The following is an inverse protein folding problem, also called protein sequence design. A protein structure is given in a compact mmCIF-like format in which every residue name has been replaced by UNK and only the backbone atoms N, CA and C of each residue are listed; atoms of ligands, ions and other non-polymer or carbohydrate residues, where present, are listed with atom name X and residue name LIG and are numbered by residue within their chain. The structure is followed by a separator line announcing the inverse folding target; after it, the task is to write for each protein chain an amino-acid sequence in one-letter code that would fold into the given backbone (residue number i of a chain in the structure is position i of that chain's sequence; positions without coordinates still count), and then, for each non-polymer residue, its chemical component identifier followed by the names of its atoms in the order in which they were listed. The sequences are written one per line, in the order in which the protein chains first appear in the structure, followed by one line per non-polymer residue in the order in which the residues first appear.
data_IF_331546627622
#
_entry.id   IF_331546627622
#
_cell.length_a   1.000
_cell.length_b   1.000
_cell.length_c   1.000
_cell.angle_alpha   90.00
_cell.angle_beta   90.00
_cell.angle_gamma   90.00
#
_symmetry.space_group_name_H-M   'P 1'
#
loop_
_entity.id
_entity.type
_entity.pdbx_description
1 polymer ?
#
# COMPACT_ATOMS: atom_id res chain seq x y z
N UNK A 1 15.26 -21.94 -3.85
CA UNK A 1 15.78 -22.28 -3.25
C UNK A 1 16.15 -22.10 -2.05
N UNK A 2 15.68 -20.98 -1.52
CA UNK A 2 15.44 -20.97 0.02
C UNK A 2 14.20 -21.77 0.67
N UNK A 3 13.58 -21.48 0.29
CA UNK A 3 12.52 -22.60 0.50
C UNK A 3 12.08 -23.45 0.64
N UNK A 4 12.71 -24.18 -0.46
CA UNK A 4 13.07 -25.82 -0.89
C UNK A 4 13.80 -26.12 0.77
N UNK A 5 14.88 -25.19 0.91
CA UNK A 5 16.14 -25.83 1.89
C UNK A 5 15.27 -25.83 3.48
N UNK A 6 14.51 -24.86 3.79
CA UNK A 6 13.76 -24.75 5.03
C UNK A 6 13.09 -26.12 5.04
N UNK A 7 11.92 -26.28 4.07
CA UNK A 7 11.16 -27.11 3.76
C UNK A 7 11.82 -28.57 4.00
N UNK A 8 13.24 -28.80 3.83
CA UNK A 8 13.97 -29.86 3.70
C UNK A 8 14.63 -30.05 4.87
N UNK A 9 15.33 -28.74 5.70
CA UNK A 9 15.74 -28.45 7.05
C UNK A 9 14.29 -29.20 8.31
N UNK A 10 13.23 -28.73 7.92
CA UNK A 10 12.17 -29.16 8.71
C UNK A 10 11.86 -30.78 8.16
N UNK A 11 11.81 -31.12 7.22
CA UNK A 11 12.24 -32.81 7.62
C UNK A 11 12.74 -33.33 7.80
N UNK A 12 13.49 -32.94 8.29
CA UNK A 12 14.72 -33.31 8.78
C UNK A 12 15.02 -33.39 10.60
N UNK A 13 13.92 -32.08 11.34
CA UNK A 13 13.95 -31.64 12.35
C UNK A 13 15.31 -31.01 13.05
N UNK A 14 15.95 -30.32 12.09
CA UNK A 14 17.30 -29.39 11.85
C UNK A 14 16.57 -28.18 12.13
N UNK A 15 16.30 -27.10 13.65
CA UNK A 15 15.08 -26.03 13.68
C UNK A 15 16.49 -24.95 13.74
N UNK A 16 17.68 -25.22 14.16
CA UNK A 16 18.72 -24.10 13.85
C UNK A 16 19.21 -24.47 12.40
N UNK A 17 18.98 -25.00 11.71
CA UNK A 17 19.45 -24.77 10.26
C UNK A 17 18.12 -24.17 9.28
N UNK A 18 17.07 -24.19 9.94
CA UNK A 18 15.75 -23.58 9.75
C UNK A 18 15.82 -22.06 10.03
N UNK A 19 16.15 -21.79 10.99
CA UNK A 19 16.48 -20.22 11.82
C UNK A 19 18.26 -19.61 10.86
N UNK A 20 18.63 -20.69 10.27
CA UNK A 20 19.73 -20.22 9.74
C UNK A 20 19.46 -19.48 8.19
N UNK A 21 18.47 -20.25 7.40
CA UNK A 21 17.64 -19.67 6.34
C UNK A 21 16.73 -19.07 6.64
N UNK A 22 16.12 -18.80 7.27
CA UNK A 22 15.48 -17.81 7.90
C UNK A 22 15.83 -16.60 7.90
N UNK A 23 17.13 -16.66 8.45
CA UNK A 23 18.02 -15.26 8.92
C UNK A 23 18.93 -14.62 7.30
N UNK A 24 18.72 -15.62 6.55
CA UNK A 24 19.59 -15.37 5.17
C UNK A 24 18.47 -15.04 4.84
N UNK A 25 17.06 -15.10 4.10
CA UNK A 25 15.65 -15.17 3.67
C UNK A 25 15.38 -13.34 4.13
N UNK A 26 15.86 -13.30 5.83
CA UNK A 26 15.45 -12.05 6.08
C UNK A 26 16.57 -11.09 5.94
N UNK A 27 17.60 -11.12 5.05
CA UNK A 27 18.51 -10.20 5.04
C UNK A 27 18.24 -8.74 4.18
N UNK A 28 18.45 -7.99 4.22
CA UNK A 28 17.87 -6.44 3.48
C UNK A 28 18.70 -6.21 2.74
N UNK A 29 18.32 -5.53 1.65
CA UNK A 29 19.59 -4.74 0.80
C UNK A 29 18.61 -2.99 0.93
N UNK A 30 19.99 -2.12 0.83
CA UNK A 30 19.61 -0.90 0.66
C UNK A 30 19.09 -0.78 -0.64
N UNK A 31 18.06 -0.27 -0.83
CA UNK A 31 17.77 0.05 -2.49
C UNK A 31 17.40 1.84 -2.85
N UNK A 32 17.91 2.29 -3.38
CA UNK A 32 17.13 3.69 -3.62
C UNK A 32 16.76 4.03 -4.60
N UNK A 33 16.20 4.47 -5.09
CA UNK A 33 15.24 4.21 -6.16
C UNK A 33 14.68 6.44 -6.61
N UNK A 34 14.47 6.73 -7.90
CA UNK A 34 13.91 7.80 -7.85
C UNK A 34 12.48 8.66 -6.70
N UNK A 35 12.26 9.14 -5.64
CA UNK A 35 11.07 9.52 -5.35
C UNK A 35 10.09 10.18 -6.43
N UNK A 36 9.03 10.00 -5.95
CA UNK A 36 7.95 10.60 -6.80
C UNK A 36 7.85 12.44 -6.03
N UNK A 37 7.86 13.09 -7.31
CA UNK A 37 7.49 14.44 -7.58
C UNK A 37 6.37 14.87 -7.70
N UNK A 38 5.51 15.30 -6.63
CA UNK A 38 4.19 16.04 -7.07
C UNK A 38 4.60 17.22 -8.44
N UNK A 39 3.68 17.40 -9.18
CA UNK A 39 3.85 18.01 -10.47
C UNK A 39 3.63 19.65 -9.80
N UNK A 40 3.01 20.07 -9.18
CA UNK A 40 3.17 21.43 -7.94
C UNK A 40 3.90 21.62 -6.61
N UNK A 41 4.89 20.56 -6.81
CA UNK A 41 5.73 20.71 -5.58
C UNK A 41 7.44 21.32 -6.05
N UNK A 42 7.79 22.80 -6.68
CA UNK A 42 8.52 23.65 -7.11
C UNK A 42 9.44 23.63 -5.81
N UNK A 43 9.31 23.15 -4.38
CA UNK A 43 9.79 23.74 -3.17
C UNK A 43 10.70 22.66 -2.94
N UNK A 44 10.47 21.61 -3.22
CA UNK A 44 11.48 20.38 -2.04
C UNK A 44 12.37 19.42 -3.32
N UNK A 45 13.50 20.21 -3.39
CA UNK A 45 14.76 19.35 -3.37
C UNK A 45 15.23 18.33 -2.79
N UNK A 46 14.50 18.15 -1.39
CA UNK A 46 14.75 16.70 -0.58
C UNK A 46 13.87 15.83 -0.92
N UNK A 47 13.02 15.38 -1.87
CA UNK A 47 12.27 14.62 -2.42
C UNK A 47 13.25 13.54 -3.73
N UNK A 48 13.77 13.57 -4.00
CA UNK A 48 14.27 13.20 -5.40
C UNK A 48 14.84 11.83 -5.02
N UNK A 49 15.23 11.08 -3.93
CA UNK A 49 15.00 10.13 -3.78
C UNK A 49 14.49 9.48 -2.45
N UNK A 50 14.24 7.92 -3.25
CA UNK A 50 13.16 6.67 -1.51
C UNK A 50 14.31 6.01 -1.85
N UNK A 51 14.36 5.61 -0.46
CA UNK A 51 15.53 4.90 0.18
C UNK A 51 14.21 3.76 1.37
N UNK A 52 14.65 2.68 0.91
CA UNK A 52 13.97 1.26 1.32
C UNK A 52 14.55 0.05 1.17
N UNK A 53 14.34 -0.68 2.30
CA UNK A 53 15.17 -1.92 3.18
C UNK A 53 14.65 -2.83 2.63
N UNK A 54 14.12 -3.55 1.28
CA UNK A 54 13.45 -4.54 0.84
C UNK A 54 14.23 -6.11 1.55
N UNK A 55 13.71 -6.75 2.05
CA UNK A 55 13.92 -7.69 2.52
C UNK A 55 14.30 -9.22 1.21
N UNK A 56 15.45 -10.23 1.24
CA UNK A 56 15.69 -10.80 0.46
C UNK A 56 14.56 -11.62 -0.18
N UNK A 57 13.79 -12.57 0.55
CA UNK A 57 12.04 -13.07 0.15
C UNK A 57 11.08 -12.26 0.62
N UNK A 58 10.08 -12.75 0.06
CA UNK A 58 8.87 -11.52 0.14
C UNK A 58 8.28 -12.18 1.50
N UNK A 59 7.20 -11.43 1.78
CA UNK A 59 6.22 -11.68 2.63
C UNK A 59 6.05 -13.46 3.14
N UNK A 60 5.08 -13.80 1.69
CA UNK A 60 4.76 -15.22 1.71
C UNK A 60 5.65 -16.22 1.99
N UNK A 61 6.95 -16.16 1.25
CA UNK A 61 7.38 -17.06 1.84
C UNK A 61 8.47 -17.09 3.24
N UNK A 62 8.60 -15.86 3.63
CA UNK A 62 9.23 -15.43 5.03
C UNK A 62 7.95 -15.88 6.17
N UNK A 63 7.14 -15.74 5.36
CA UNK A 63 5.72 -15.59 7.09
C UNK A 63 5.39 -17.15 6.55
N UNK A 64 5.81 -18.27 5.93
CA UNK A 64 5.19 -19.30 5.58
C UNK A 64 6.58 -20.17 6.36
N UNK A 65 7.85 -19.61 6.23
CA UNK A 65 8.20 -20.33 7.36
C UNK A 65 8.56 -20.18 8.65
N UNK A 66 8.16 -18.86 8.96
CA UNK A 66 8.18 -18.40 10.26
C UNK A 66 7.27 -19.21 11.02
N UNK A 67 6.05 -19.30 10.30
CA UNK A 67 4.54 -19.59 11.30
C UNK A 67 4.24 -21.31 11.20
N UNK A 68 5.05 -21.90 9.80
CA UNK A 68 5.14 -23.29 9.61
C UNK A 68 6.01 -24.31 10.51
N UNK A 69 7.53 -23.64 10.89
CA UNK A 69 8.70 -24.37 11.08
C UNK A 69 9.48 -23.80 12.24
N UNK A 70 9.50 -22.42 12.40
CA UNK A 70 9.95 -21.77 13.51
C UNK A 70 9.13 -21.46 14.51
N UNK A 71 8.03 -20.67 14.78
CA UNK A 71 7.30 -20.43 15.94
C UNK A 71 7.00 -21.37 16.74
N UNK A 72 6.19 -22.50 16.44
CA UNK A 72 6.41 -23.60 17.24
C UNK A 72 7.58 -24.05 18.04
N UNK A 73 8.34 -23.70 17.57
CA UNK A 73 9.95 -24.06 18.33
C UNK A 73 10.53 -22.69 19.45
N UNK A 74 9.83 -21.60 18.79
CA UNK A 74 10.35 -20.42 19.39
C UNK A 74 11.06 -19.90 20.96
N UNK A 75 11.62 -20.80 21.62
CA UNK A 75 11.97 -20.90 22.53
C UNK A 75 13.41 -20.32 23.17
N UNK A 76 14.35 -19.76 22.23
CA UNK A 76 15.77 -19.35 22.79
C UNK A 76 15.80 -17.61 22.87
N UNK A 77 16.27 -17.30 23.21
CA UNK A 77 17.45 -16.04 23.37
C UNK A 77 18.03 -15.81 22.55
N UNK A 78 18.89 -16.11 21.44
CA UNK A 78 19.44 -16.27 20.00
C UNK A 78 18.63 -15.52 18.92
N UNK A 79 17.25 -16.38 18.61
CA UNK A 79 16.45 -15.93 17.31
C UNK A 79 15.83 -14.76 17.80
N UNK A 80 15.71 -13.78 18.85
CA UNK A 80 14.96 -12.79 18.94
C UNK A 80 16.31 -11.60 18.50
N UNK A 81 17.58 -12.19 19.42
CA UNK A 81 18.54 -11.06 19.20
C UNK A 81 19.10 -10.80 17.55
N UNK A 82 19.12 -11.64 16.91
CA UNK A 82 19.26 -11.60 15.31
C UNK A 82 18.38 -11.12 14.67
N UNK A 83 16.75 -11.04 15.42
CA UNK A 83 15.56 -10.20 14.48
C UNK A 83 15.95 -8.53 15.31
N UNK A 84 16.11 -8.13 16.36
CA UNK A 84 16.54 -7.31 16.78
C UNK A 84 17.27 -6.54 16.10
N UNK A 85 18.25 -6.87 15.95
CA UNK A 85 19.71 -6.48 15.91
C UNK A 85 19.30 -6.22 13.88
N UNK A 86 18.51 -6.98 13.56
CA UNK A 86 18.39 -6.67 12.05
C UNK A 86 17.25 -5.68 11.64
N UNK A 87 16.10 -5.22 12.39
CA UNK A 87 15.76 -4.14 12.46
C UNK A 87 16.22 -2.51 12.78
N UNK A 88 16.85 -3.13 13.81
CA UNK A 88 17.73 -2.15 14.23
C UNK A 88 18.99 -1.03 13.03
N UNK A 89 19.40 -2.28 12.45
CA UNK A 89 20.30 -1.99 11.26
C UNK A 89 19.35 -1.50 10.28
N UNK A 90 18.39 -1.49 9.79
CA UNK A 90 17.69 -0.97 8.67
C UNK A 90 16.87 0.11 8.98
N UNK A 91 16.91 -0.10 10.42
CA UNK A 91 16.68 1.92 11.04
C UNK A 91 17.95 2.33 11.17
N UNK A 92 19.06 2.21 11.03
CA UNK A 92 20.31 3.18 11.39
C UNK A 92 20.78 3.39 9.25
N UNK A 93 20.55 2.54 8.79
CA UNK A 93 20.60 2.60 7.32
C UNK A 93 19.52 3.86 7.01
N UNK A 94 18.49 3.65 7.24
CA UNK A 94 17.06 4.56 6.73
C UNK A 94 17.72 5.47 7.32
N UNK A 95 18.33 5.96 8.88
CA UNK A 95 18.70 7.33 9.15
C UNK A 95 19.40 7.80 8.41
N UNK A 96 20.38 7.14 7.61
CA UNK A 96 21.01 7.62 6.76
C UNK A 96 20.60 8.67 5.65
N UNK A 97 19.71 7.81 5.35
CA UNK A 97 18.69 9.02 4.34
C UNK A 97 17.88 9.50 4.33
N UNK A 98 17.65 10.23 5.69
CA UNK A 98 16.52 10.95 6.55
C UNK A 98 15.39 10.12 5.96
N UNK A 99 15.45 8.74 5.84
CA UNK A 99 13.93 7.74 5.93
C UNK A 99 13.49 7.28 7.50
N UNK A 100 14.73 7.71 8.24
CA UNK A 100 13.88 7.46 9.88
C UNK A 100 14.80 8.33 10.74
N UNK A 101 14.66 8.53 11.96
CA UNK A 101 14.89 9.47 13.32
C UNK A 101 14.21 8.59 14.45
N UNK A 102 14.68 9.25 15.37
CA UNK A 102 14.48 8.62 16.65
C UNK A 102 12.65 8.71 16.95
N UNK A 103 12.05 9.92 16.15
CA UNK A 103 10.85 10.54 16.64
C UNK A 103 9.61 9.65 15.32
N UNK A 104 10.10 9.34 14.26
CA UNK A 104 9.44 9.01 13.11
C UNK A 104 10.78 8.03 12.26
N UNK A 105 9.89 7.11 12.28
CA UNK A 105 10.85 6.09 10.86
C UNK A 105 9.37 5.67 10.03
N UNK A 106 10.19 5.26 8.93
CA UNK A 106 9.00 4.70 7.94
C UNK A 106 8.35 3.31 7.95
N UNK A 107 9.36 2.43 8.40
CA UNK A 107 9.29 1.10 8.59
C UNK A 107 8.15 1.28 9.90
N UNK A 108 8.07 2.11 10.75
CA UNK A 108 7.51 1.81 11.79
C UNK A 108 6.13 2.69 11.76
N UNK A 109 6.02 3.45 10.92
CA UNK A 109 4.84 4.32 9.97
C UNK A 109 4.29 3.43 9.22
N UNK A 110 4.89 2.49 8.55
CA UNK A 110 3.72 1.08 7.67
C UNK A 110 3.26 0.38 8.61
N UNK A 111 3.89 -0.09 9.78
CA UNK A 111 3.20 -0.98 10.85
C UNK A 111 1.93 -0.57 11.72
N UNK A 112 0.88 -0.57 11.48
CA UNK A 112 -0.43 0.06 12.32
C UNK A 112 -0.58 -0.19 13.59
N UNK A 113 -0.54 -1.70 14.12
CA UNK A 113 -0.25 -2.55 15.12
C UNK A 113 0.98 -3.49 15.60
N UNK A 114 1.23 -3.16 16.73
CA UNK A 114 2.50 -4.44 17.21
C UNK A 114 1.16 -6.24 17.20
N UNK A 115 0.40 -5.90 17.53
CA UNK A 115 -0.14 -6.66 17.83
C UNK A 115 -1.74 -7.27 16.45
N UNK A 116 -2.10 -8.66 15.81
CA UNK A 116 -2.51 -8.40 14.82
C UNK A 116 -4.19 -7.91 14.82
N UNK A 117 -4.32 -7.09 13.49
CA UNK A 117 -5.02 -5.79 13.60
C UNK A 117 -5.12 -5.78 12.51
N UNK A 118 -6.60 -5.14 12.01
CA UNK A 118 -7.39 -4.93 10.53
C UNK A 118 -6.44 -4.08 9.49
N UNK A 119 -5.88 -2.79 10.28
CA UNK A 119 -4.98 -1.96 9.17
C UNK A 119 -3.69 -3.20 8.53
N UNK A 120 -3.57 -3.81 9.10
CA UNK A 120 -2.05 -4.74 8.72
C UNK A 120 -2.43 -5.77 8.02
N UNK A 121 -3.83 -5.65 7.05
CA UNK A 121 -4.11 -6.61 6.29
C UNK A 121 -3.48 -7.15 4.90
N UNK A 122 -2.64 -5.79 4.42
CA UNK A 122 -1.37 -6.24 3.55
C UNK A 122 -0.28 -5.78 3.86
N UNK A 123 0.62 -6.55 4.68
CA UNK A 123 1.85 -6.74 4.92
C UNK A 123 2.84 -6.47 4.23
N UNK A 124 3.96 -6.08 4.53
CA UNK A 124 5.31 -5.93 3.88
C UNK A 124 5.95 -7.14 4.52
N UNK A 125 7.56 -7.37 3.83
CA UNK A 125 8.28 -8.66 4.23
C UNK A 125 8.80 -8.49 5.61
N UNK A 126 9.02 -7.15 5.99
CA UNK A 126 9.36 -6.82 7.26
C UNK A 126 8.49 -6.53 8.69
N UNK A 127 7.05 -7.22 8.08
CA UNK A 127 6.14 -7.00 9.51
C UNK A 127 6.54 -9.04 9.48
N UNK A 128 7.07 -10.08 8.73
CA UNK A 128 6.94 -11.09 9.55
C UNK A 128 8.57 -11.19 10.51
N UNK A 129 9.71 -10.21 10.31
CA UNK A 129 10.46 -9.56 11.66
C UNK A 129 9.62 -9.46 12.86
N UNK A 130 8.82 -8.35 12.28
CA UNK A 130 7.64 -7.48 13.86
C UNK A 130 7.14 -8.65 14.44
N UNK A 131 6.34 -9.65 13.62
CA UNK A 131 5.59 -10.46 14.35
C UNK A 131 6.29 -11.83 15.16
N UNK A 132 7.68 -12.01 14.24
CA UNK A 132 8.49 -12.69 14.81
C UNK A 132 9.12 -12.45 16.09
N UNK A 133 9.45 -11.25 16.16
CA UNK A 133 9.56 -10.53 17.48
C UNK A 133 8.65 -10.37 18.60
N UNK A 134 7.81 -10.09 18.22
CA UNK A 134 6.67 -10.20 19.03
C UNK A 134 6.38 -11.30 19.65
N UNK A 135 6.35 -12.26 18.73
CA UNK A 135 5.81 -13.79 19.01
C UNK A 135 7.00 -14.25 20.29
N UNK A 136 8.19 -13.72 19.73
CA UNK A 136 8.94 -14.48 20.78
C UNK A 136 8.81 -13.87 22.48
N UNK A 137 8.75 -12.25 22.25
CA UNK A 137 8.60 -11.62 23.48
C UNK A 137 7.49 -12.00 24.17
N UNK A 138 6.54 -12.47 23.59
CA UNK A 138 5.04 -13.58 24.03
C UNK A 138 5.75 -14.83 24.96
N UNK A 139 6.56 -15.51 24.04
CA UNK A 139 6.71 -16.99 24.42
C UNK A 139 7.52 -16.68 25.45
N UNK A 140 8.33 -15.69 25.98
CA UNK A 140 9.42 -15.33 26.83
C UNK A 140 8.97 -14.64 28.09
N UNK A 141 7.52 -13.87 27.62
CA UNK A 141 6.49 -13.98 29.09
C UNK A 141 6.38 -15.25 30.09
N UNK A 142 5.86 -16.22 28.98
CA UNK A 142 5.46 -17.59 29.37
C UNK A 142 6.57 -18.49 29.98
N UNK A 143 7.83 -18.59 29.77
CA UNK A 143 8.74 -19.01 29.66
C UNK A 143 10.01 -19.10 30.75
N UNK A 144 10.12 -17.59 30.74
CA UNK A 144 11.54 -16.61 31.40
C UNK A 144 10.78 -15.23 30.95
N UNK A 145 10.67 -14.68 32.12
CA UNK A 145 9.78 -13.53 33.04
C UNK A 145 11.01 -12.81 33.03
N UNK A 146 11.74 -13.03 34.01
CA UNK A 146 13.05 -12.40 33.78
C UNK A 146 14.01 -11.76 32.46
N UNK A 147 14.03 -12.93 31.60
CA UNK A 147 14.29 -12.48 30.75
C UNK A 147 13.66 -12.04 29.82
N UNK A 148 12.32 -11.94 29.41
CA UNK A 148 11.62 -10.56 28.95
C UNK A 148 11.77 -9.18 29.44
N UNK A 149 11.93 -9.26 30.52
CA UNK A 149 12.41 -8.16 31.52
C UNK A 149 13.60 -7.14 30.74
N UNK A 150 14.71 -7.95 31.13
CA UNK A 150 16.13 -7.19 29.87
C UNK A 150 15.41 -7.47 28.43
N UNK A 151 14.79 -7.85 28.26
CA UNK A 151 14.86 -7.26 26.40
C UNK A 151 14.00 -6.26 26.38
N UNK A 152 12.94 -5.82 27.82
CA UNK A 152 12.18 -4.55 27.53
C UNK A 152 13.35 -3.54 27.74
N UNK A 153 14.43 -3.47 28.78
CA UNK A 153 15.01 -2.37 28.84
C UNK A 153 16.29 -2.33 27.80
N UNK A 154 16.68 -3.16 26.82
CA UNK A 154 17.40 -3.37 25.74
C UNK A 154 16.10 -2.14 24.62
N UNK A 155 15.27 -2.74 24.14
CA UNK A 155 14.19 -2.57 23.41
C UNK A 155 13.65 -0.75 23.51
N UNK A 156 13.20 -0.45 25.28
CA UNK A 156 12.78 0.90 25.10
C UNK A 156 13.81 1.61 24.79
N UNK A 157 15.25 1.39 24.92
CA UNK A 157 16.23 2.82 24.72
C UNK A 157 17.03 2.90 23.53
N UNK A 158 16.05 1.93 22.65
CA UNK A 158 16.80 1.97 20.88
C UNK A 158 16.04 3.48 20.27
N UNK A 159 16.81 3.18 19.43
CA UNK A 159 16.21 4.66 18.86
C UNK A 159 15.64 4.64 17.51
N UNK A 160 15.15 3.14 17.31
CA UNK A 160 14.50 2.49 16.41
C UNK A 160 12.74 2.90 16.96
N UNK A 161 11.85 3.58 16.82
CA UNK A 161 10.55 3.41 17.09
C UNK A 161 9.41 2.21 17.50
N UNK A 162 9.95 1.00 16.44
CA UNK A 162 9.41 0.45 16.37
C UNK A 162 9.82 -0.87 17.24
N UNK A 163 11.37 -0.87 17.85
CA UNK A 163 11.59 -1.51 18.98
C UNK A 163 10.96 -1.10 20.10
N UNK A 164 11.06 0.11 20.38
CA UNK A 164 10.21 0.79 21.64
C UNK A 164 8.65 0.44 21.51
N UNK A 165 8.46 0.21 20.60
CA UNK A 165 6.94 -0.24 20.70
C UNK A 165 6.58 -1.95 20.98
N UNK A 166 7.57 -2.57 20.10
CA UNK A 166 7.92 -3.85 20.89
C UNK A 166 8.06 -3.87 22.18
N UNK A 167 8.66 -3.05 22.96
CA UNK A 167 9.28 -3.03 24.22
C UNK A 167 7.66 -2.24 24.94
N UNK A 168 7.08 -1.82 24.26
CA UNK A 168 5.24 -1.33 25.24
C UNK A 168 4.27 -2.78 25.03
N UNK A 169 4.50 -3.26 23.91
CA UNK A 169 3.46 -4.60 23.89
C UNK A 169 4.58 -5.70 24.91
N UNK A 170 5.58 -6.06 25.14
CA UNK A 170 5.82 -6.90 25.79
C UNK A 170 6.05 -6.52 27.57
N UNK A 171 6.01 -5.11 27.48
CA UNK A 171 5.74 -4.46 29.50
C UNK A 171 4.16 -4.96 29.45
N UNK A 172 2.74 -4.67 28.63
CA UNK A 172 1.69 -4.91 28.64
C UNK A 172 1.31 -6.36 29.10
N UNK A 173 1.99 -7.52 28.38
CA UNK A 173 2.07 -8.80 28.51
C UNK A 173 2.88 -9.41 29.59
N UNK A 174 3.62 -8.24 30.74
CA UNK A 174 4.97 -9.19 31.66
C UNK A 174 3.83 -9.79 33.18
N UNK A 175 3.76 -11.15 33.26
CA UNK A 175 3.11 -11.98 33.88
C UNK A 175 3.13 -11.39 35.52
N UNK A 176 4.56 -10.82 35.76
CA UNK A 176 4.99 -10.48 36.88
C UNK A 176 4.93 -9.14 38.00
N UNK A 177 4.29 -8.48 36.72
CA UNK A 177 4.17 -6.57 36.91
C UNK A 177 2.70 -6.99 37.08
N UNK A 178 2.21 -5.90 38.06
CA UNK A 178 0.47 -5.78 38.48
C UNK A 178 0.43 -4.53 37.54
N UNK A 179 -1.03 -4.60 37.23
CA UNK A 179 -1.97 -3.11 36.56
C UNK A 179 -0.86 -2.20 36.78
N UNK A 180 -0.70 -1.54 38.32
CA UNK A 180 0.20 -0.35 38.53
C UNK A 180 1.16 -0.60 37.89
N UNK A 181 1.93 -1.11 38.51
CA UNK A 181 3.62 -1.52 37.97
C UNK A 181 3.73 -1.16 36.37
N UNK A 182 3.01 -1.61 35.76
CA UNK A 182 2.89 -1.46 34.26
C UNK A 182 2.19 0.07 33.88
N UNK A 183 1.13 0.17 34.48
CA UNK A 183 1.42 1.61 34.07
C UNK A 183 2.28 2.89 34.61
N UNK A 184 2.73 2.63 35.74
CA UNK A 184 4.02 3.36 36.43
C UNK A 184 5.35 3.20 35.34
N UNK A 185 5.47 2.36 35.00
CA UNK A 185 6.17 1.51 34.02
C UNK A 185 6.24 2.54 32.58
N UNK A 186 4.63 2.91 32.02
CA UNK A 186 4.82 3.66 30.71
C UNK A 186 4.61 5.18 31.17
N UNK A 187 4.20 5.79 32.42
CA UNK A 187 4.84 7.16 32.39
C UNK A 187 6.35 7.51 32.27
N UNK A 188 7.00 6.35 33.30
CA UNK A 188 8.16 6.94 33.61
C UNK A 188 9.75 6.40 32.09
N UNK A 189 9.03 5.83 31.36
CA UNK A 189 9.98 5.34 29.97
C UNK A 189 9.06 5.62 28.65
N UNK A 190 7.92 6.47 28.75
CA UNK A 190 7.42 6.88 26.94
C UNK A 190 7.17 8.38 26.96
N UNK A 191 8.14 8.32 26.01
CA UNK A 191 9.01 10.02 26.19
C UNK A 191 7.57 10.65 25.61
N UNK A 192 7.62 12.07 26.30
CA UNK A 192 6.53 13.20 25.89
C UNK A 192 6.29 13.28 24.81
N UNK A 193 7.40 12.79 23.73
CA UNK A 193 6.83 12.88 22.27
C UNK A 193 5.98 11.71 21.73
N UNK A 194 4.60 11.96 21.99
CA UNK A 194 3.72 11.13 21.51
C UNK A 194 3.24 10.35 20.18
N UNK A 195 4.69 10.58 19.48
CA UNK A 195 4.09 9.95 17.99
C UNK A 195 4.70 8.64 18.22
N UNK A 196 5.97 8.27 18.56
CA UNK A 196 6.21 6.87 18.31
C UNK A 196 5.97 5.83 19.64
N UNK A 197 4.97 4.94 18.96
CA UNK A 197 4.24 3.84 19.86
C UNK A 197 2.95 4.17 20.25
N UNK A 198 2.12 5.35 19.47
CA UNK A 198 0.98 5.76 19.88
C UNK A 198 -0.08 4.49 20.26
N UNK A 199 -0.34 3.86 19.03
CA UNK A 199 -1.26 2.87 19.42
C UNK A 199 -1.17 1.88 20.68
N UNK A 200 0.09 1.41 20.59
CA UNK A 200 0.63 0.55 21.59
C UNK A 200 0.51 1.02 23.32
N UNK A 201 0.70 2.25 23.07
CA UNK A 201 0.53 2.49 24.65
C UNK A 201 -1.02 3.33 25.03
N UNK A 202 -1.66 3.53 24.08
CA UNK A 202 -2.89 3.83 24.30
C UNK A 202 -3.87 2.36 24.85
N UNK A 203 -3.41 1.08 23.81
CA UNK A 203 -3.85 -0.38 24.16
C UNK A 203 -3.24 -0.58 25.29
N UNK A 204 -2.27 -0.60 25.91
CA UNK A 204 -1.83 -0.62 27.10
C UNK A 204 -2.55 -0.31 28.08
N UNK A 205 -2.99 1.00 28.43
CA UNK A 205 -3.66 1.95 29.11
C UNK A 205 -4.76 1.23 29.46
N UNK A 206 -5.27 0.93 28.07
CA UNK A 206 -7.30 0.57 28.07
C UNK A 206 -6.95 -0.93 29.08
N UNK A 207 -5.89 -1.86 28.56
CA UNK A 207 -5.81 -3.51 29.10
C UNK A 207 -5.95 -3.18 31.12
N UNK A 208 -4.75 -2.05 31.10
CA UNK A 208 -4.34 -1.68 32.51
C UNK A 208 -4.97 -0.98 33.81
N UNK A 209 -5.71 -0.01 33.12
CA UNK A 209 -6.30 1.04 33.92
C UNK A 209 -7.31 0.70 34.45
N UNK A 210 -8.65 0.02 33.76
CA UNK A 210 -9.38 -0.57 34.40
C UNK A 210 -9.01 -1.31 35.44
N UNK A 211 -8.46 -2.34 35.86
CA UNK A 211 -7.41 -2.93 36.97
C UNK A 211 -6.84 -2.42 38.16
N UNK A 212 -6.40 -0.86 37.80
CA UNK A 212 -5.80 -0.91 38.69
C UNK A 212 -6.28 -0.06 39.83
N UNK A 213 -5.55 0.45 41.33
CA UNK A 213 -5.86 0.99 42.25
C UNK A 213 -6.34 2.05 42.26
N UNK A 214 -7.38 3.00 42.32
CA UNK A 214 -8.40 3.95 42.89
C UNK A 214 -7.21 5.23 42.27
N UNK A 215 -5.87 5.06 43.86
CA UNK A 215 -4.80 6.01 43.83
C UNK A 215 -3.88 6.00 41.94
N UNK A 216 -3.74 4.76 41.78
CA UNK A 216 -2.69 4.91 41.02
C UNK A 216 -3.54 5.54 39.74
N UNK A 217 -4.86 5.09 39.43
CA UNK A 217 -6.06 5.78 38.38
C UNK A 217 -6.04 7.75 38.31
N UNK A 218 -6.00 8.31 39.56
CA UNK A 218 -5.77 9.34 39.62
C UNK A 218 -4.72 9.86 39.51
N UNK A 219 -3.48 9.21 39.85
CA UNK A 219 -2.05 9.74 39.68
C UNK A 219 -1.73 9.67 38.17
N UNK A 220 -2.67 8.95 37.26
CA UNK A 220 -2.26 8.50 36.09
C UNK A 220 -3.28 9.91 35.28
N UNK A 221 -4.14 10.11 35.44
CA UNK A 221 -5.39 11.15 35.13
C UNK A 221 -4.23 12.51 35.57
N UNK A 222 -3.99 12.49 36.97
CA UNK A 222 -2.88 13.86 36.94
C UNK A 222 -1.70 14.19 36.32
N UNK A 223 -0.90 13.21 35.87
CA UNK A 223 0.28 13.05 34.45
C UNK A 223 -0.33 13.36 33.52
N UNK A 224 -1.63 12.70 32.83
CA UNK A 224 -2.10 13.55 31.81
C UNK A 224 -2.32 14.95 31.66
N UNK A 225 -3.04 15.10 32.85
CA UNK A 225 -3.13 17.11 32.95
C UNK A 225 -2.56 17.82 33.03
N UNK A 226 -1.49 17.51 33.78
CA UNK A 226 0.19 18.17 33.91
C UNK A 226 0.59 18.50 32.43
N UNK A 227 0.69 17.47 31.68
CA UNK A 227 1.37 17.59 30.37
C UNK A 227 0.77 18.93 29.64
N UNK A 228 1.46 19.52 29.19
CA UNK A 228 1.28 20.76 28.28
C UNK A 228 1.75 20.78 26.91
N UNK A 229 1.57 20.98 25.50
CA UNK A 229 1.77 20.99 24.05
C UNK A 229 1.94 22.26 23.81
N UNK A 230 3.21 22.79 22.94
CA UNK A 230 3.51 24.05 22.72
C UNK A 230 2.25 24.64 21.83
N UNK A 231 2.39 25.64 21.31
CA UNK A 231 1.50 25.83 20.19
C UNK A 231 1.62 26.00 19.16
N UNK A 232 0.51 25.69 18.10
CA UNK A 232 1.19 25.40 16.68
C UNK A 232 0.96 26.43 15.91
N UNK A 233 0.84 26.58 14.23
CA UNK A 233 0.53 27.31 13.38
C UNK A 233 -1.15 28.02 13.76
N UNK A 234 -1.85 26.81 14.04
CA UNK A 234 -3.39 26.83 13.88
C UNK A 234 -3.79 26.84 15.30
N UNK A 235 -3.34 26.73 15.81
CA UNK A 235 -3.87 26.50 17.83
C UNK A 235 -3.04 27.35 18.81
N UNK A 236 -3.57 27.71 19.98
CA UNK A 236 -2.68 27.79 21.27
C UNK A 236 -2.43 27.21 21.79
N UNK A 237 -1.61 27.01 22.68
CA UNK A 237 -0.64 26.17 23.50
C UNK A 237 -1.89 25.40 24.21
N UNK A 238 -2.44 26.20 25.12
CA UNK A 238 -3.85 25.66 26.05
C UNK A 238 -5.10 25.44 25.25
N UNK A 239 -5.40 25.21 24.24
CA UNK A 239 -6.28 24.87 22.48
C UNK A 239 -5.80 22.88 22.33
N UNK A 240 -4.88 23.23 22.02
CA UNK A 240 -3.76 21.72 22.21
C UNK A 240 -3.61 21.23 23.46
N UNK A 241 -3.45 21.96 24.64
CA UNK A 241 -3.22 21.08 25.44
C UNK A 241 -4.52 20.30 26.10
N UNK A 242 -5.77 20.92 26.07
CA UNK A 242 -7.14 20.90 26.20
C UNK A 242 -7.33 19.69 25.49
N UNK A 243 -7.33 19.92 24.22
CA UNK A 243 -7.35 18.82 22.91
C UNK A 243 -7.17 17.10 23.25
N UNK A 244 -5.97 17.21 23.56
CA UNK A 244 -5.09 15.93 24.41
C UNK A 244 -5.59 15.26 25.30
N UNK A 245 -5.87 16.73 26.32
CA UNK A 245 -6.36 16.08 27.86
C UNK A 245 -7.71 15.19 27.41
N UNK A 246 -8.70 15.89 26.34
CA UNK A 246 -9.94 15.44 26.13
C UNK A 246 -9.56 13.87 25.52
N UNK A 247 -8.43 13.83 24.73
CA UNK A 247 -8.68 12.71 23.75
C UNK A 247 -8.25 11.71 24.38
N UNK A 248 -7.46 11.72 25.75
CA UNK A 248 -6.70 11.10 26.64
C UNK A 248 -7.95 9.95 27.85
N UNK A 249 -8.40 11.41 28.42
CA UNK A 249 -9.82 11.21 29.19
C UNK A 249 -10.88 10.48 28.28
N UNK A 250 -11.44 10.82 27.51
CA UNK A 250 -12.50 10.07 26.51
C UNK A 250 -11.79 8.49 26.16
N UNK A 251 -10.97 8.30 25.98
CA UNK A 251 -10.17 6.77 25.61
C UNK A 251 -10.38 6.73 27.75
N UNK A 252 -9.82 6.63 28.38
CA UNK A 252 -9.97 6.30 29.70
C UNK A 252 -11.36 5.90 30.44
N UNK A 253 -12.22 6.61 29.65
CA UNK A 253 -13.95 7.03 30.35
C UNK A 253 -14.04 5.65 29.38
N UNK A 254 -13.74 5.51 28.32
CA UNK A 254 -14.77 3.75 27.40
C UNK A 254 -13.78 2.90 28.16
N UNK A 255 -12.60 3.14 28.75
CA UNK A 255 -12.06 1.65 29.48
C UNK A 255 -12.38 1.09 30.63
N UNK A 256 -13.41 2.35 31.27
CA UNK A 256 -13.54 2.39 32.87
C UNK A 256 -14.67 3.42 32.86
N UNK A 257 -15.83 3.27 32.43
CA UNK A 257 -17.14 4.54 32.54
C UNK A 257 -17.19 5.07 33.76
N UNK A 258 -17.16 3.95 34.89
CA UNK A 258 -17.29 5.05 36.15
C UNK A 258 -16.44 5.21 36.80
N UNK A 259 -14.97 5.79 36.31
CA UNK A 259 -14.08 5.97 37.22
C UNK A 259 -14.49 7.80 37.65
N UNK A 260 -14.97 8.06 38.67
CA UNK A 260 -15.16 9.11 39.23
C UNK A 260 -14.15 10.42 38.44
N UNK A 261 -12.75 10.17 38.38
CA UNK A 261 -11.20 11.12 38.24
C UNK A 261 -11.84 12.00 37.17
N UNK A 262 -11.97 10.51 36.22
CA UNK A 262 -12.02 10.43 34.91
C UNK A 262 -13.40 11.18 34.54
N UNK A 263 -14.16 11.12 35.22
CA UNK A 263 -15.71 11.84 34.98
C UNK A 263 -15.82 13.23 35.15
N UNK A 264 -15.26 13.77 36.43
CA UNK A 264 -15.45 14.86 36.28
C UNK A 264 -14.41 15.97 35.59
N UNK A 265 -12.65 15.11 35.64
CA UNK A 265 -12.01 15.84 34.26
C UNK A 265 -12.72 15.92 33.31
N UNK A 266 -13.58 15.16 32.27
CA UNK A 266 -13.42 14.98 31.05
C UNK A 266 -15.09 15.96 31.01
N UNK A 267 -16.28 16.18 31.79
CA UNK A 267 -17.21 16.91 32.22
C UNK A 267 -16.56 18.31 32.33
N UNK A 268 -15.44 18.43 32.84
CA UNK A 268 -15.31 20.14 32.86
C UNK A 268 -14.78 20.75 31.58
N UNK A 269 -13.96 19.29 30.76
CA UNK A 269 -13.86 19.93 29.12
C UNK A 269 -14.94 19.97 28.34
N UNK A 270 -15.73 19.15 28.41
CA UNK A 270 -17.03 19.20 27.16
C UNK A 270 -18.05 20.38 27.83
N UNK A 271 -17.73 20.84 28.88
CA UNK A 271 -18.71 21.78 29.27
C UNK A 271 -18.00 23.25 28.57
N UNK A 272 -16.22 23.64 28.67
CA UNK A 272 -15.88 24.70 28.15
C UNK A 272 -15.66 24.22 26.54
N UNK A 273 -15.61 22.75 26.21
CA UNK A 273 -15.53 22.80 24.53
C UNK A 273 -16.75 22.07 24.05
N UNK A 274 -18.42 21.87 23.88
CA UNK A 274 -19.80 21.44 23.81
C UNK A 274 -19.59 20.97 22.70
N UNK A 275 -18.71 21.44 21.71
CA UNK A 275 -18.66 20.98 20.13
C UNK A 275 -17.59 19.62 20.12
N UNK A 276 -16.59 19.62 20.96
CA UNK A 276 -15.69 18.45 20.83
C UNK A 276 -16.28 16.88 20.59
N UNK A 277 -15.99 16.25 20.24
CA UNK A 277 -16.44 14.83 20.03
C UNK A 277 -15.00 13.81 19.91
N UNK A 278 -15.06 12.77 20.26
CA UNK A 278 -13.35 12.07 20.74
C UNK A 278 -13.75 11.26 19.32
N UNK A 279 -12.58 10.73 18.56
CA UNK A 279 -12.35 10.43 17.40
C UNK A 279 -12.63 9.07 17.46
N UNK A 280 -12.87 8.17 16.45
CA UNK A 280 -13.75 7.44 16.44
C UNK A 280 -11.82 6.02 17.04
N UNK A 281 -11.04 6.17 16.58
CA UNK A 281 -9.43 5.57 16.31
C UNK A 281 -8.72 6.50 16.97
N UNK A 282 -8.72 7.20 18.77
CA UNK A 282 -8.05 7.85 19.05
C UNK A 282 -6.68 7.48 19.40
N UNK A 283 -6.72 6.08 19.32
CA UNK A 283 -5.31 5.41 19.66
C UNK A 283 -4.48 5.27 18.18
N UNK A 284 -5.06 5.52 17.13
CA UNK A 284 -3.91 5.78 15.96
C UNK A 284 -3.67 7.02 15.21
N UNK A 285 -2.45 7.21 14.67
CA UNK A 285 -1.81 8.25 14.15
C UNK A 285 -2.89 8.71 13.01
N UNK A 286 -3.01 7.85 12.19
CA UNK A 286 -3.68 7.60 10.70
C UNK A 286 -4.66 6.57 10.63
N UNK A 287 -5.86 6.60 10.18
CA UNK A 287 -6.96 5.43 10.22
C UNK A 287 -7.03 5.19 8.69
N UNK A 288 -7.23 4.00 7.97
CA UNK A 288 -7.56 3.95 6.66
C UNK A 288 -8.80 2.62 6.95
N UNK A 289 -9.81 3.76 6.90
CA UNK A 289 -11.26 2.71 6.56
C UNK A 289 -11.15 1.56 5.70
N UNK A 290 -12.29 0.66 5.20
CA UNK A 290 -12.55 -0.02 4.20
C UNK A 290 -12.82 0.79 3.03
N UNK A 291 -11.48 1.16 2.46
CA UNK A 291 -12.41 2.09 1.05
C UNK A 291 -12.60 0.54 0.70
N UNK A 292 -13.68 0.57 -0.01
CA UNK A 292 -14.79 0.12 -0.88
C UNK A 292 -13.79 0.74 -2.24
N UNK A 293 -13.10 -0.70 -2.80
CA UNK A 293 -12.87 -0.09 -4.54
C UNK A 293 -14.00 -0.14 -5.35
N UNK A 294 -14.36 1.65 -5.22
CA UNK A 294 -15.33 1.86 -6.43
C UNK A 294 -14.85 2.18 -7.62
N UNK A 295 -15.11 0.84 -8.37
CA UNK A 295 -14.86 0.68 -9.36
C UNK A 295 -14.77 1.63 -10.73
N UNK A 296 -13.96 2.26 -11.67
CA UNK A 296 -14.45 3.31 -12.40
C UNK A 296 -15.58 3.56 -13.12
N UNK A 297 -16.57 4.16 -12.71
CA UNK A 297 -18.00 4.53 -12.45
C UNK A 297 -18.00 4.83 -14.08
N UNK A 298 -18.79 4.94 -15.31
CA UNK A 298 -19.27 5.50 -16.36
C UNK A 298 -20.00 6.46 -16.26
N UNK A 299 -19.96 7.55 -16.69
CA UNK A 299 -20.95 8.77 -16.79
C UNK A 299 -22.54 8.17 -17.50
N UNK A 300 -22.41 6.78 -18.59
CA UNK A 300 -23.68 6.47 -19.15
C UNK A 300 -23.39 5.11 -18.93
N UNK A 301 -24.63 4.29 -18.77
CA UNK A 301 -24.62 2.58 -18.83
C UNK A 301 -23.99 2.06 -20.60
N UNK A 302 -23.99 1.29 -20.83
CA UNK A 302 -24.35 0.43 -22.19
C UNK A 302 -25.56 0.78 -22.76
N UNK A 303 -26.78 0.59 -22.20
CA UNK A 303 -27.85 0.89 -22.77
C UNK A 303 -28.00 2.17 -23.29
N UNK A 304 -27.79 2.95 -22.33
CA UNK A 304 -27.87 4.46 -23.14
C UNK A 304 -26.94 4.97 -24.26
N UNK A 305 -25.29 4.48 -23.93
CA UNK A 305 -24.49 4.46 -25.06
C UNK A 305 -25.10 4.26 -26.59
N UNK A 306 -25.88 3.20 -26.02
CA UNK A 306 -26.44 2.07 -27.63
C UNK A 306 -28.32 2.70 -27.84
N UNK A 307 -28.91 3.31 -27.26
CA UNK A 307 -29.76 4.51 -27.37
C UNK A 307 -30.09 5.36 -28.57
N UNK A 308 -28.42 5.75 -28.51
CA UNK A 308 -27.92 7.35 -29.55
C UNK A 308 -27.11 6.49 -30.79
N UNK A 309 -27.20 7.36 -31.57
CA UNK A 309 -26.25 6.97 -32.59
C UNK A 309 -24.84 7.32 -32.53
N UNK A 310 -23.75 6.77 -32.69
CA UNK A 310 -22.56 7.38 -32.27
C UNK A 310 -21.93 8.95 -32.68
N UNK A 311 -22.48 8.81 -33.85
CA UNK A 311 -22.70 10.49 -34.51
C UNK A 311 -23.24 11.61 -33.38
N UNK A 312 -24.82 11.49 -32.97
CA UNK A 312 -24.97 12.30 -32.00
C UNK A 312 -24.61 12.76 -30.61
N UNK A 313 -23.86 11.70 -30.28
CA UNK A 313 -23.10 11.83 -29.35
C UNK A 313 -21.90 11.67 -28.90
N UNK A 314 -20.89 11.94 -29.95
CA UNK A 314 -19.15 11.95 -30.34
C UNK A 314 -18.91 13.37 -29.60
N UNK A 315 -19.59 14.26 -29.48
CA UNK A 315 -18.69 15.44 -28.64
C UNK A 315 -19.09 15.57 -27.75
N UNK A 316 -19.97 14.69 -26.90
CA UNK A 316 -20.11 14.05 -25.49
C UNK A 316 -18.91 13.10 -24.81
N UNK A 317 -18.87 12.04 -25.63
CA UNK A 317 -17.86 10.82 -26.08
C UNK A 317 -16.12 11.70 -25.75
N UNK A 318 -15.94 12.52 -26.58
CA UNK A 318 -14.68 13.24 -26.56
C UNK A 318 -14.39 14.13 -25.29
N UNK A 319 -15.51 14.95 -25.05
CA UNK A 319 -15.40 16.04 -24.35
C UNK A 319 -15.06 16.21 -22.71
N UNK A 320 -15.95 14.65 -22.36
CA UNK A 320 -15.93 14.05 -20.91
C UNK A 320 -14.51 14.08 -20.23
N UNK A 321 -14.44 14.74 -19.01
CA UNK A 321 -13.06 14.67 -18.13
C UNK A 321 -13.65 14.32 -16.60
N UNK A 322 -12.77 14.08 -16.24
CA UNK A 322 -12.75 13.35 -15.07
C UNK A 322 -13.43 14.43 -14.00
N UNK A 323 -14.38 13.62 -13.25
CA UNK A 323 -15.34 14.69 -11.87
C UNK A 323 -14.86 14.79 -10.41
N UNK A 324 -13.01 14.31 -10.17
CA UNK A 324 -12.89 13.81 -8.82
C UNK A 324 -12.84 12.40 -8.61
N UNK A 325 -12.40 12.16 -6.93
CA UNK A 325 -12.71 11.21 -6.51
C UNK A 325 -14.24 10.69 -6.41
N UNK A 326 -14.58 9.55 -6.43
CA UNK A 326 -15.66 9.37 -6.56
C UNK A 326 -16.95 9.53 -7.55
N UNK A 327 -16.40 10.47 -8.52
CA UNK A 327 -17.12 10.46 -9.40
C UNK A 327 -16.97 9.66 -10.42
N UNK A 328 -17.91 9.46 -11.76
CA UNK A 328 -17.81 9.17 -13.27
C UNK A 328 -16.51 9.39 -13.75
N UNK A 329 -15.58 8.43 -14.32
CA UNK A 329 -14.30 8.55 -14.87
C UNK A 329 -14.31 8.93 -16.34
N UNK A 330 -13.26 9.20 -16.93
CA UNK A 330 -12.95 8.72 -18.45
C UNK A 330 -12.79 7.53 -18.59
N UNK A 331 -12.00 6.29 -17.68
CA UNK A 331 -11.54 4.96 -17.98
C UNK A 331 -13.41 4.27 -17.77
N UNK A 332 -14.48 4.91 -16.64
CA UNK A 332 -15.40 4.49 -16.54
C UNK A 332 -16.30 4.05 -17.82
N UNK A 333 -15.84 5.66 -18.53
CA UNK A 333 -16.34 5.68 -20.19
C UNK A 333 -16.01 5.14 -21.13
N UNK A 334 -14.75 4.81 -21.21
CA UNK A 334 -13.65 4.08 -22.46
C UNK A 334 -14.92 2.28 -22.31
N UNK A 335 -14.88 2.32 -20.67
CA UNK A 335 -15.31 0.73 -20.42
C UNK A 335 -16.40 0.44 -20.68
N UNK A 336 -17.39 1.41 -20.97
CA UNK A 336 -18.54 0.88 -21.03
C UNK A 336 -18.81 1.40 -22.50
N UNK A 337 -17.51 2.32 -23.10
CA UNK A 337 -18.19 2.17 -24.73
C UNK A 337 -17.10 1.53 -25.20
N UNK A 338 -16.54 0.30 -24.92
CA UNK A 338 -15.81 -1.14 -25.43
C UNK A 338 -16.88 -2.09 -25.09
N UNK A 339 -17.78 -2.24 -24.39
CA UNK A 339 -18.88 -3.09 -24.19
C UNK A 339 -20.07 -2.72 -24.90
N UNK A 340 -20.44 -1.47 -25.19
CA UNK A 340 -21.28 -1.23 -25.98
C UNK A 340 -20.61 -1.66 -27.82
N UNK A 341 -19.90 -1.44 -27.96
CA UNK A 341 -18.75 -2.00 -29.12
C UNK A 341 -18.65 -3.32 -28.96
N UNK A 342 -18.75 -3.68 -28.73
CA UNK A 342 -18.98 -5.59 -28.37
C UNK A 342 -20.16 -6.08 -28.49
N UNK A 343 -20.84 -5.37 -27.95
CA UNK A 343 -22.77 -5.78 -28.11
C UNK A 343 -23.64 -5.75 -29.79
N UNK A 344 -22.87 -4.49 -29.72
CA UNK A 344 -23.07 -4.16 -31.13
C UNK A 344 -22.39 -3.54 -31.79
N UNK A 345 -21.98 -4.63 -32.89
CA UNK A 345 -20.83 -4.64 -34.03
C UNK A 345 -21.10 -3.05 -35.11
N UNK A 346 -22.56 -3.26 -35.74
CA UNK A 346 -23.09 -2.17 -36.35
C UNK A 346 -23.01 -0.37 -35.81
N UNK A 347 -23.08 -0.60 -34.57
CA UNK A 347 -23.10 0.43 -33.76
C UNK A 347 -21.22 0.83 -34.10
N UNK A 348 -20.66 -0.09 -33.37
CA UNK A 348 -19.03 -0.05 -33.12
C UNK A 348 -18.57 0.50 -34.81
N UNK A 349 -19.00 0.07 -35.94
CA UNK A 349 -18.83 0.19 -37.13
C UNK A 349 -19.26 1.84 -37.70
N UNK A 350 -19.79 2.24 -37.23
CA UNK A 350 -20.68 3.45 -36.85
C UNK A 350 -19.87 4.82 -36.48
N UNK A 351 -19.48 4.40 -35.35
CA UNK A 351 -18.34 5.01 -34.69
C UNK A 351 -17.02 5.36 -35.01
N UNK A 352 -16.68 3.71 -35.97
CA UNK A 352 -15.03 4.29 -36.62
C UNK A 352 -15.13 5.02 -38.04
N UNK A 353 -16.18 4.76 -38.75
CA UNK A 353 -16.76 5.72 -39.77
C UNK A 353 -16.66 7.49 -38.85
N UNK A 354 -17.58 7.42 -38.23
CA UNK A 354 -17.83 8.72 -37.40
C UNK A 354 -17.02 9.66 -37.51
N UNK A 355 -15.15 8.49 -36.80
CA UNK A 355 -14.10 8.89 -36.00
C UNK A 355 -12.93 9.41 -37.86
N UNK A 356 -13.39 8.28 -38.16
CA UNK A 356 -12.94 8.51 -39.61
C UNK A 356 -13.02 9.47 -40.38
N UNK A 357 -14.69 10.03 -40.65
CA UNK A 357 -15.47 11.47 -41.09
C UNK A 357 -14.58 12.69 -40.76
N UNK A 358 -14.56 13.01 -39.56
CA UNK A 358 -14.15 13.94 -39.11
C UNK A 358 -12.47 13.97 -38.51
N UNK A 359 -11.49 13.13 -39.25
CA UNK A 359 -10.09 12.77 -39.33
C UNK A 359 -9.76 12.81 -37.64
N UNK A 360 -10.59 12.15 -36.70
CA UNK A 360 -10.43 11.90 -35.35
C UNK A 360 -9.66 11.03 -35.10
N UNK A 361 -8.08 11.01 -35.65
CA UNK A 361 -7.43 9.81 -35.67
C UNK A 361 -6.38 9.54 -34.16
N UNK A 362 -5.92 10.37 -33.64
CA UNK A 362 -5.76 10.08 -32.13
C UNK A 362 -6.24 9.74 -30.95
N UNK A 363 -7.67 9.22 -31.52
CA UNK A 363 -8.59 9.83 -30.51
C UNK A 363 -8.28 8.01 -29.23
N UNK A 364 -8.35 8.30 -28.24
CA UNK A 364 -8.95 7.24 -26.86
C UNK A 364 -9.75 6.38 -27.47
N UNK A 365 -10.84 7.03 -28.29
CA UNK A 365 -12.17 6.13 -28.78
C UNK A 365 -11.34 4.86 -29.56
N UNK A 366 -10.34 5.04 -30.44
CA UNK A 366 -9.80 3.94 -31.20
C UNK A 366 -9.73 2.48 -30.73
N UNK A 367 -8.95 2.63 -29.49
CA UNK A 367 -8.23 1.44 -28.94
C UNK A 367 -10.09 0.90 -28.17
N UNK A 368 -10.38 1.13 -28.18
CA UNK A 368 -11.85 0.88 -27.40
C UNK A 368 -12.81 0.18 -27.84
N UNK A 369 -13.15 0.35 -29.48
CA UNK A 369 -13.90 0.71 -30.78
C UNK A 369 -13.32 -0.82 -31.25
N UNK A 370 -11.77 -0.75 -31.39
CA UNK A 370 -10.95 -2.13 -32.07
C UNK A 370 -11.23 -3.16 -31.00
N UNK A 371 -10.91 -2.78 -29.89
CA UNK A 371 -11.24 -4.09 -29.01
C UNK A 371 -12.15 -4.64 -28.80
N UNK A 372 -13.89 -3.93 -28.45
CA UNK A 372 -14.71 -4.26 -28.50
C UNK A 372 -15.03 -4.99 -29.68
N UNK A 373 -14.82 -4.82 -31.27
CA UNK A 373 -15.13 -5.42 -32.13
C UNK A 373 -14.39 -6.71 -31.93
N UNK A 374 -13.26 -6.97 -32.08
CA UNK A 374 -12.68 -8.06 -31.89
C UNK A 374 -13.04 -9.17 -31.02
N UNK A 375 -13.84 -8.75 -30.06
CA UNK A 375 -13.97 -9.86 -28.53
C UNK A 375 -15.37 -9.81 -28.77
N UNK A 376 -15.80 -9.40 -29.78
CA UNK A 376 -17.42 -9.89 -30.41
C UNK A 376 -17.51 -11.01 -31.38
N UNK A 377 -18.54 -11.35 -31.29
CA UNK A 377 -18.59 -12.68 -32.58
C UNK A 377 -19.16 -12.10 -33.83
N UNK A 378 -17.62 -11.79 -34.57
CA UNK A 378 -18.45 -11.21 -36.02
C UNK A 378 -18.13 -12.10 -36.68
N UNK A 379 -18.51 -12.35 -38.20
CA UNK A 379 -18.79 -13.13 -39.44
C UNK A 379 -17.77 -12.65 -40.26
N UNK A 380 -16.95 -13.63 -40.84
CA UNK A 380 -16.11 -13.34 -42.20
C UNK A 380 -16.30 -12.17 -42.25
N UNK A 381 -17.45 -11.70 -43.18
CA UNK A 381 -17.75 -10.28 -43.71
C UNK A 381 -17.26 -8.62 -42.89
N UNK A 382 -17.51 -9.08 -41.64
CA UNK A 382 -17.44 -7.76 -41.25
C UNK A 382 -16.01 -7.92 -40.63
N UNK A 383 -15.09 -9.49 -40.79
CA UNK A 383 -13.72 -9.24 -40.24
C UNK A 383 -12.96 -8.70 -41.05
N UNK A 384 -13.83 -8.81 -42.76
CA UNK A 384 -12.64 -8.10 -44.01
C UNK A 384 -13.04 -6.54 -43.50
N UNK A 385 -14.28 -6.37 -42.97
CA UNK A 385 -14.73 -4.44 -43.44
C UNK A 385 -13.36 -3.96 -41.90
N UNK A 386 -13.13 -4.67 -40.73
CA UNK A 386 -12.71 -4.44 -39.78
C UNK A 386 -11.10 -4.13 -40.09
N UNK A 387 -10.29 -5.21 -41.40
CA UNK A 387 -9.19 -4.80 -41.68
C UNK A 387 -9.54 -3.88 -42.64
N UNK A 388 -10.25 -4.00 -43.40
CA UNK A 388 -10.24 -2.75 -44.50
C UNK A 388 -9.91 -0.89 -43.55
N UNK A 389 -10.98 -1.32 -42.54
CA UNK A 389 -10.98 -0.17 -41.46
C UNK A 389 -9.60 0.10 -40.85
N UNK A 390 -9.12 -0.78 -40.47
CA UNK A 390 -7.38 -0.70 -40.08
C UNK A 390 -6.32 -0.93 -41.08
N UNK A 391 -6.74 -0.80 -42.11
CA UNK A 391 -5.45 -0.59 -43.20
C UNK A 391 -5.14 1.03 -43.27
N UNK A 392 -6.23 1.57 -43.15
CA UNK A 392 -5.50 3.53 -43.19
C UNK A 392 -3.75 3.45 -42.31
N UNK A 393 -3.41 3.84 -43.11
CA UNK A 393 -1.62 4.43 -42.61
C UNK A 393 -1.86 5.18 -41.78
N UNK A 394 -2.60 6.19 -41.80
CA UNK A 394 -2.67 7.20 -40.26
C UNK A 394 -3.14 6.54 -39.38
N UNK A 395 -4.27 5.42 -39.08
CA UNK A 395 -4.58 5.15 -38.12
C UNK A 395 -3.08 4.00 -37.77
N UNK A 396 -2.57 3.40 -38.51
CA UNK A 396 -1.46 2.85 -38.16
C UNK A 396 -0.46 2.95 -37.48
N UNK A 397 -0.20 4.54 -37.58
CA UNK A 397 0.91 4.93 -36.72
C UNK A 397 0.51 5.57 -35.89
N UNK A 398 -0.61 5.88 -35.72
CA UNK A 398 -1.55 6.29 -34.05
C UNK A 398 -1.74 5.28 -33.21
N UNK A 399 -2.24 4.42 -33.78
CA UNK A 399 -2.55 3.10 -32.81
C UNK A 399 -1.78 1.18 -33.29
N UNK A 400 -0.40 1.64 -33.03
CA UNK A 400 -0.23 0.57 -34.38
C UNK A 400 0.19 -0.65 -33.26
N UNK A 401 -0.12 -0.81 -31.92
CA UNK A 401 -0.39 -1.83 -30.92
C UNK A 401 -1.39 -2.05 -30.57
N UNK A 402 -2.68 -1.16 -30.75
CA UNK A 402 -3.92 -2.28 -30.69
C UNK A 402 -4.32 -2.44 -32.17
N UNK A 403 -3.39 -2.37 -33.09
CA UNK A 403 -3.88 -3.02 -34.25
C UNK A 403 -3.44 -4.01 -34.31
N UNK A 404 -1.84 -3.86 -33.88
CA UNK A 404 -1.13 -5.25 -33.87
C UNK A 404 -1.65 -6.88 -32.72
N UNK A 405 -2.50 -5.98 -31.45
CA UNK A 405 -3.21 -7.10 -31.07
C UNK A 405 -4.47 -7.47 -31.59
N UNK A 406 -5.42 -7.08 -32.53
CA UNK A 406 -6.26 -6.98 -33.32
C UNK A 406 -5.76 -8.17 -34.02
N UNK A 407 -4.71 -7.87 -35.12
CA UNK A 407 -4.17 -9.03 -36.31
C UNK A 407 -3.42 -10.22 -35.13
N UNK A 408 -3.24 -10.55 -33.67
CA UNK A 408 -3.13 -11.71 -32.74
C UNK A 408 -4.15 -12.53 -32.92
N UNK A 409 -5.27 -11.49 -32.35
CA UNK A 409 -6.70 -12.33 -31.92
C UNK A 409 -7.14 -12.82 -33.11
N UNK A 410 -6.76 -12.90 -34.15
CA UNK A 410 -7.37 -13.37 -35.65
C UNK A 410 -6.74 -14.97 -35.50
N UNK A 411 -5.55 -14.94 -35.39
CA UNK A 411 -4.47 -16.22 -35.15
C UNK A 411 -4.50 -17.23 -33.98
N UNK A 412 -4.86 -16.27 -33.03
CA UNK A 412 -4.56 -16.79 -31.39
C UNK A 412 -5.44 -17.67 -30.85
N UNK A 413 -4.99 -18.98 -30.56
CA UNK A 413 -6.22 -19.80 -29.74
C UNK A 413 -6.76 -20.75 -30.44
N UNK A 414 -5.84 -21.22 -32.27
CA UNK A 414 -6.15 -21.56 -32.64
C UNK A 414 -6.84 -20.91 -33.94
N UNK A 415 -6.98 -19.86 -33.68
CA UNK A 415 -7.49 -18.67 -34.85
C UNK A 415 -9.19 -18.90 -35.08
N UNK A 416 -9.73 -17.98 -35.82
CA UNK A 416 -10.85 -17.60 -36.23
C UNK A 416 -11.07 -19.09 -37.50
N UNK A 417 -12.56 -19.08 -37.56
CA UNK A 417 -12.41 -20.13 -38.31
C UNK A 417 -12.47 -20.06 -40.06
N UNK A 418 -12.29 -18.54 -40.11
CA UNK A 418 -12.20 -18.02 -41.60
C UNK A 418 -10.36 -17.69 -41.68
N UNK A 419 -9.79 -17.78 -40.39
CA UNK A 419 -8.74 -16.97 -40.34
C UNK A 419 -7.71 -17.61 -41.60
N UNK A 420 -7.88 -18.10 -41.97
CA UNK A 420 -6.78 -18.53 -43.22
C UNK A 420 -7.22 -17.60 -44.48
N UNK A 421 -8.84 -17.18 -44.37
CA UNK A 421 -9.28 -16.74 -46.13
C UNK A 421 -8.57 -14.91 -45.94
N UNK A 422 -8.81 -14.49 -44.75
CA UNK A 422 -7.95 -13.61 -44.32
C UNK A 422 -6.58 -12.81 -44.24
N UNK A 423 -5.72 -14.00 -43.85
CA UNK A 423 -4.48 -14.10 -43.50
C UNK A 423 -3.32 -13.63 -44.63
N UNK A 424 -3.85 -13.68 -45.53
CA UNK A 424 -2.83 -12.33 -47.13
C UNK A 424 -3.22 -11.07 -46.43
N UNK A 425 -4.21 -10.63 -46.46
CA UNK A 425 -4.54 -9.47 -46.15
C UNK A 425 -4.04 -8.84 -44.61
N UNK A 426 -4.13 -9.88 -43.43
CA UNK A 426 -3.83 -9.34 -42.17
C UNK A 426 -1.98 -9.40 -42.28
N UNK A 427 -1.55 -9.79 -43.19
CA UNK A 427 0.08 -10.05 -43.30
C UNK A 427 0.56 -8.68 -43.80
N UNK A 428 -0.26 -8.03 -45.57
CA UNK A 428 -0.26 -6.76 -45.49
C UNK A 428 -0.10 -6.05 -44.44
N UNK A 429 -1.60 -6.05 -43.88
CA UNK A 429 -1.00 -4.69 -42.72
C UNK A 429 -0.12 -4.93 -41.90
N UNK A 430 0.04 -6.01 -41.33
CA UNK A 430 0.88 -6.48 -39.72
C UNK A 430 2.49 -5.87 -40.64
N UNK A 431 2.94 -5.92 -41.93
CA UNK A 431 4.07 -5.43 -42.51
C UNK A 431 4.20 -4.04 -42.59
N UNK A 432 2.60 -3.26 -43.09
CA UNK A 432 2.74 -1.74 -42.81
C UNK A 432 2.57 -1.21 -41.37
N UNK A 433 2.32 -1.84 -40.17
CA UNK A 433 2.19 -1.84 -39.23
C UNK A 433 3.86 -1.64 -38.53
N UNK A 434 4.42 -3.02 -38.89
CA UNK A 434 5.66 -2.89 -38.70
C UNK A 434 6.77 -1.55 -38.98
N UNK A 435 6.90 -1.69 -40.52
CA UNK A 435 7.34 -0.31 -41.10
C UNK A 435 7.17 1.14 -40.23
N UNK A 436 5.86 1.36 -39.76
CA UNK A 436 5.61 2.73 -38.85
C UNK A 436 6.13 2.73 -37.73
N UNK A 437 6.18 1.30 -36.92
CA UNK A 437 7.40 1.55 -35.90
C UNK A 437 8.39 1.64 -36.10
N UNK A 438 9.38 1.20 -37.09
CA UNK A 438 10.43 1.16 -36.80
C UNK A 438 10.76 2.94 -37.35
N UNK A 439 9.78 3.40 -37.95
CA UNK A 439 10.54 4.61 -38.17
C UNK A 439 10.12 6.02 -36.87
N UNK A 440 9.24 5.52 -36.05
CA UNK A 440 8.99 6.76 -34.92
C UNK A 440 10.66 6.50 -33.98
N UNK A 441 11.10 5.11 -33.91
CA UNK A 441 11.98 4.87 -32.98
C UNK A 441 13.65 5.47 -33.53
N UNK A 442 13.69 5.65 -35.16
CA UNK A 442 14.55 6.28 -35.49
C UNK A 442 14.56 8.04 -35.65
N UNK A 443 13.27 8.76 -35.48
CA UNK A 443 12.69 10.06 -35.44
C UNK A 443 12.94 10.32 -33.65
N UNK A 444 12.56 9.68 -32.89
CA UNK A 444 12.67 10.01 -30.83
C UNK A 444 14.58 10.01 -31.10
N UNK A 445 15.36 10.97 -31.42
CA UNK A 445 17.04 11.09 -31.20
C UNK A 445 16.75 10.85 -29.58
N UNK A 446 16.74 9.98 -28.52
CA UNK A 446 16.71 9.86 -27.35
C UNK A 446 18.03 11.12 -26.87
N UNK A 447 17.92 12.45 -26.40
CA UNK A 447 18.86 12.96 -25.91
C UNK A 447 19.28 12.64 -24.07
N UNK A 448 20.94 11.61 -24.40
CA UNK A 448 21.45 11.31 -23.45
C UNK A 448 21.82 12.50 -22.39
N UNK A 449 20.72 13.29 -21.48
CA UNK A 449 21.60 13.91 -20.59
C UNK A 449 20.89 13.68 -19.35
N UNK A 450 20.90 12.46 -19.31
CA UNK A 450 20.32 11.92 -17.81
C UNK A 450 21.19 10.64 -17.75
N UNK A 451 22.21 10.04 -17.06
CA UNK A 451 22.93 9.02 -17.26
C UNK A 451 22.31 8.17 -15.58
N UNK A 452 21.61 8.45 -15.41
CA UNK A 452 20.47 7.79 -13.97
C UNK A 452 19.05 7.26 -14.43
N UNK A 453 18.43 8.11 -15.20
CA UNK A 453 17.32 7.47 -16.30
C UNK A 453 17.05 6.60 -17.13
N UNK A 454 18.50 6.71 -17.71
CA UNK A 454 18.34 6.01 -18.94
C UNK A 454 17.76 4.36 -18.57
N UNK A 455 17.40 3.50 -19.34
CA UNK A 455 16.69 2.45 -19.75
C UNK A 455 18.31 1.39 -19.43
N UNK A 456 18.42 0.60 -18.34
CA UNK A 456 19.63 0.15 -18.38
C UNK A 456 19.29 -1.57 -18.92
N UNK A 457 19.20 -1.23 -20.32
CA UNK A 457 19.86 -2.61 -21.13
C UNK A 457 20.84 -2.74 -21.63
N UNK A 458 21.71 -3.49 -20.56
CA UNK A 458 22.85 -4.01 -21.51
C UNK A 458 22.50 -5.64 -22.40
N UNK A 459 22.99 -5.26 -23.42
CA UNK A 459 23.33 -6.38 -24.05
C UNK A 459 23.42 -7.70 -23.50
N UNK A 460 22.85 -9.04 -24.08
CA UNK A 460 23.23 -9.50 -24.45
C UNK A 460 22.21 -10.78 -25.46
N UNK A 461 21.98 -11.20 -26.74
CA UNK A 461 21.69 -12.36 -27.62
C UNK A 461 21.97 -12.27 -28.52
N UNK A 462 23.07 -12.50 -29.21
CA UNK A 462 23.28 -12.70 -30.41
C UNK A 462 24.45 -14.04 -29.98
N UNK A 463 23.77 -15.08 -30.25
CA UNK A 463 23.85 -16.63 -30.54
C UNK A 463 23.13 -17.77 -29.62
#
# INVERSE_FOLDING_TARGET
MLMWLAERCASQGCIELILAVFMVMSEHRLSIKPGFVWPDDESNEHNRLEAECPLRADHWLLNDVWTKHLKPFCRTWDSNYCRVLRLEMMHDELTVWGKASRKWDALSFRRSAIEPHEQDKYPDAVDVLIDAARDALEQLAVDSPTLLSAWIERLVISDASLLRRLAIHAITMHPELSPEQRLNWLLDHIDRDRVSGHHEVYRAVALNYPSAAELTRKAFVEAILAHSLPASDDLSAEERSARLHFDWLSWLHRAKPDCVTVCEALSQLEEQYPEWRSPEHPDFTHWMGSAEWVGSESPWSVEQLLAREPREQLNELLSFRDGGFNSPSREGLLTNTREACKQNASWAFMLGQTLTEQALWSSDLWPVLLRGLWESELSKESWQDLLNLVSKSVLQSEHSYDIADLLYSLVRDGGKPFALDLLEQACIISLSVWQAIDADVAEEGVDIEDWLSGPSIIQLALL
#
